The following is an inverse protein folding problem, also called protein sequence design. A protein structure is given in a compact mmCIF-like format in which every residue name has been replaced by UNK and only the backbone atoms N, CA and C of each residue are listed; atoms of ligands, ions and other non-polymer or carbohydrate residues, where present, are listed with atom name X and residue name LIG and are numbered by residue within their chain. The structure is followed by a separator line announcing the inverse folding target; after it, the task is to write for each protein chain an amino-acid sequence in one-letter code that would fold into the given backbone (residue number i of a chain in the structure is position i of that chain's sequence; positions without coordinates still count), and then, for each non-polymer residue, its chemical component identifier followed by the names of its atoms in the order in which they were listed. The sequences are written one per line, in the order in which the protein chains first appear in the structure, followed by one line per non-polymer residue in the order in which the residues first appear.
data_IF_818615705418
#
_entry.id   IF_818615705418
#
_cell.length_a   1.000
_cell.length_b   1.000
_cell.length_c   1.000
_cell.angle_alpha   90.00
_cell.angle_beta   90.00
_cell.angle_gamma   90.00
#
_symmetry.space_group_name_H-M   'P 1'
#
loop_
_entity.id
_entity.type
_entity.pdbx_description
1 polymer ?
#
# COMPACT_ATOMS: atom_id res chain seq x y z
N UNK A 1 28.93 3.89 17.06
CA UNK A 1 28.11 4.83 15.93
C UNK A 1 28.25 4.38 14.93
N UNK A 2 27.01 4.34 14.07
CA UNK A 2 27.10 4.35 12.18
C UNK A 2 27.05 5.35 11.86
N UNK A 3 28.06 6.16 11.59
CA UNK A 3 28.46 7.45 10.98
C UNK A 3 27.69 7.72 9.39
N UNK A 4 26.26 7.68 9.37
CA UNK A 4 25.25 8.25 8.50
C UNK A 4 25.17 8.96 8.80
N UNK A 5 24.64 10.04 7.72
CA UNK A 5 24.12 11.27 7.95
C UNK A 5 22.28 11.09 7.45
N UNK A 6 21.93 9.92 7.28
CA UNK A 6 20.78 9.14 7.18
C UNK A 6 20.46 7.34 6.88
N UNK A 7 19.38 7.52 7.78
CA UNK A 7 18.75 6.19 7.39
C UNK A 7 18.69 5.79 5.74
N UNK A 8 18.29 6.25 4.96
CA UNK A 8 18.46 6.57 3.58
C UNK A 8 19.42 5.88 2.75
N UNK A 9 20.78 6.84 3.70
CA UNK A 9 21.73 6.50 3.06
C UNK A 9 22.27 5.26 3.40
N UNK A 10 21.97 4.64 4.71
CA UNK A 10 22.06 3.12 4.96
C UNK A 10 21.49 2.24 4.26
N UNK A 11 20.69 2.40 3.94
CA UNK A 11 19.78 1.33 2.91
C UNK A 11 20.53 1.42 1.59
N UNK A 12 21.39 2.20 0.52
CA UNK A 12 21.96 1.78 -0.09
C UNK A 12 23.29 1.26 -0.09
N UNK A 13 24.04 1.20 1.23
CA UNK A 13 25.18 0.56 1.67
C UNK A 13 25.10 -0.97 1.94
N UNK A 14 26.02 -1.67 1.29
CA UNK A 14 26.25 -3.03 1.54
C UNK A 14 25.90 -3.80 2.92
N UNK A 15 25.97 -2.88 4.43
CA UNK A 15 25.81 -2.89 5.59
C UNK A 15 24.79 -2.89 6.06
N UNK A 16 23.77 -2.03 5.33
CA UNK A 16 22.32 -1.82 5.42
C UNK A 16 21.47 -2.89 5.10
N UNK A 17 21.72 -4.05 4.85
CA UNK A 17 21.25 -5.61 4.70
C UNK A 17 19.79 -5.60 5.76
N UNK A 18 19.81 -5.36 7.29
CA UNK A 18 19.15 -5.63 8.11
C UNK A 18 18.12 -4.50 7.87
N UNK A 19 18.13 -3.15 7.55
CA UNK A 19 17.22 -2.22 7.83
C UNK A 19 16.21 -2.63 6.19
N UNK A 20 16.71 -2.84 5.21
CA UNK A 20 16.06 -3.29 4.24
C UNK A 20 15.36 -4.62 4.51
N UNK A 21 15.54 -5.55 5.48
CA UNK A 21 14.54 -6.30 5.55
C UNK A 21 13.41 -6.18 6.60
N UNK A 22 13.64 -5.38 7.55
CA UNK A 22 12.97 -4.25 8.47
C UNK A 22 12.20 -3.07 7.55
N UNK A 23 12.42 -3.04 6.34
CA UNK A 23 11.47 -1.93 5.92
C UNK A 23 10.63 -2.85 5.19
N UNK A 24 11.11 -3.76 4.40
CA UNK A 24 10.39 -4.80 3.48
C UNK A 24 9.27 -5.26 4.56
N UNK A 25 9.37 -5.56 5.87
CA UNK A 25 8.36 -6.58 6.47
C UNK A 25 7.41 -5.53 7.06
N UNK A 26 7.75 -4.21 7.61
CA UNK A 26 7.14 -3.68 7.87
C UNK A 26 5.91 -2.93 6.68
N UNK A 27 6.36 -2.79 5.41
CA UNK A 27 5.88 -2.72 4.55
C UNK A 27 4.75 -3.71 3.83
N UNK A 28 5.26 -4.95 4.19
CA UNK A 28 3.98 -6.34 4.08
C UNK A 28 3.22 -6.06 5.22
N UNK A 29 3.81 -5.63 6.57
CA UNK A 29 2.80 -5.66 7.73
C UNK A 29 1.61 -4.53 7.57
N UNK A 30 2.32 -2.89 6.72
CA UNK A 30 1.20 -2.34 6.49
C UNK A 30 0.28 -2.30 5.53
N UNK A 31 0.56 -3.10 4.62
CA UNK A 31 -0.29 -3.88 3.44
C UNK A 31 -1.03 -5.08 3.93
N UNK A 32 -1.06 -5.80 5.14
CA UNK A 32 -1.73 -6.51 5.43
C UNK A 32 -2.92 -5.59 6.74
N UNK A 33 -2.44 -4.94 7.72
CA UNK A 33 -2.98 -4.00 8.08
C UNK A 33 -4.37 -2.93 7.99
N UNK A 34 -4.05 -2.41 6.51
CA UNK A 34 -5.07 -1.97 5.26
C UNK A 34 -5.76 -3.32 4.91
N UNK A 35 -5.04 -4.14 4.63
CA UNK A 35 -6.27 -5.51 4.29
C UNK A 35 -7.13 -5.93 5.38
N UNK A 36 -6.79 -6.10 6.68
CA UNK A 36 -7.62 -6.57 7.70
C UNK A 36 -8.40 -5.77 7.90
N UNK A 37 -8.52 -3.82 8.23
CA UNK A 37 -9.53 -3.07 8.14
C UNK A 37 -10.25 -3.58 7.27
N UNK A 38 -10.13 -3.69 6.01
CA UNK A 38 -10.89 -3.33 4.78
C UNK A 38 -12.11 -4.98 5.00
N UNK A 39 -11.52 -6.35 5.10
CA UNK A 39 -12.10 -7.45 5.59
C UNK A 39 -12.65 -7.49 6.55
N UNK A 40 -12.03 -7.14 8.00
CA UNK A 40 -12.52 -6.81 9.51
C UNK A 40 -13.50 -5.95 9.17
N UNK A 41 -14.09 -5.31 8.44
CA UNK A 41 -15.85 -4.28 8.27
C UNK A 41 -16.42 -5.72 7.74
N UNK A 42 -17.18 -6.51 9.33
CA UNK A 42 -18.21 -7.08 9.28
C UNK A 42 -19.69 -6.43 9.00
N UNK A 43 -19.73 -5.19 8.66
CA UNK A 43 -21.26 -4.39 8.39
C UNK A 43 -21.74 -4.20 7.28
N UNK A 44 -22.74 -3.72 7.27
CA UNK A 44 -23.23 -3.53 5.80
C UNK A 44 -22.58 -3.08 4.50
N UNK A 45 -22.65 -3.95 2.99
CA UNK A 45 -21.62 -3.65 1.69
C UNK A 45 -21.71 -2.13 1.52
N UNK A 46 -22.86 -0.93 2.23
CA UNK A 46 -21.97 0.52 2.35
C UNK A 46 -21.46 0.72 3.00
N UNK A 47 -20.92 0.21 4.21
CA UNK A 47 -19.82 0.54 5.13
C UNK A 47 -18.94 0.03 4.76
N UNK A 48 -18.80 -1.20 3.95
CA UNK A 48 -17.38 -1.74 3.44
C UNK A 48 -16.68 -0.95 1.92
N UNK A 49 -18.09 -0.32 1.21
CA UNK A 49 -17.83 0.33 0.52
C UNK A 49 -17.02 2.05 0.19
N UNK A 50 -17.88 2.42 1.96
CA UNK A 50 -17.11 3.81 2.52
C UNK A 50 -15.66 3.39 3.13
N UNK A 51 -15.16 2.45 3.55
CA UNK A 51 -13.94 2.20 3.79
C UNK A 51 -12.81 2.40 2.67
N UNK A 52 -13.62 1.18 1.87
CA UNK A 52 -12.69 1.19 0.74
C UNK A 52 -12.25 2.47 -0.05
N UNK A 53 -13.57 3.47 0.14
CA UNK A 53 -13.62 4.40 -0.39
C UNK A 53 -12.85 5.58 0.51
N UNK A 54 -12.53 5.35 1.34
CA UNK A 54 -11.64 6.42 2.05
C UNK A 54 -10.27 5.75 2.27
N UNK A 55 -9.85 4.57 1.95
CA UNK A 55 -8.82 3.73 1.47
C UNK A 55 -8.06 4.29 0.22
N UNK A 56 -8.94 4.74 -0.97
CA UNK A 56 -8.63 4.99 -2.05
C UNK A 56 -8.28 6.63 -1.65
N UNK A 57 -8.64 7.95 -0.92
CA UNK A 57 -8.80 8.94 -0.52
C UNK A 57 -7.32 8.80 -0.06
N UNK A 58 -7.02 7.79 1.05
CA UNK A 58 -5.75 8.17 2.01
C UNK A 58 -4.27 7.73 0.83
N UNK A 59 -4.89 7.02 -0.08
CA UNK A 59 -3.61 6.45 -1.01
C UNK A 59 -3.56 7.72 -1.96
N UNK A 60 -4.63 8.32 -2.57
CA UNK A 60 -4.48 10.12 -3.41
C UNK A 60 -3.79 10.82 -2.37
N UNK A 61 -3.88 10.68 -0.84
CA UNK A 61 -3.27 12.04 -0.22
C UNK A 61 -1.66 11.59 -0.28
N UNK A 62 -1.59 10.18 0.38
CA UNK A 62 -0.24 9.77 0.33
C UNK A 62 0.50 10.59 -0.57
N UNK A 63 0.22 10.48 -1.83
CA UNK A 63 0.78 10.38 -3.16
C UNK A 63 0.91 12.03 -3.28
N UNK A 64 -0.50 12.74 -3.55
CA UNK A 64 -0.34 13.85 -3.86
C UNK A 64 -0.05 15.14 -3.05
N UNK A 65 -0.17 14.68 -1.78
CA UNK A 65 0.25 16.13 -0.19
C UNK A 65 1.32 15.65 -0.05
N UNK A 66 1.73 14.22 0.65
CA UNK A 66 2.40 13.66 1.36
C UNK A 66 3.56 13.14 0.78
N UNK A 67 3.73 12.77 -0.43
CA UNK A 67 5.02 12.18 -1.39
C UNK A 67 5.61 11.15 -0.53
N UNK A 68 4.42 10.33 0.26
CA UNK A 68 4.93 8.92 0.90
C UNK A 68 4.86 7.94 0.18
N UNK A 69 5.39 7.41 -0.86
CA UNK A 69 5.06 6.91 -1.61
C UNK A 69 4.94 4.83 -1.47
N UNK A 70 6.19 4.72 0.07
CA UNK A 70 6.35 3.66 0.89
C UNK A 70 5.22 3.74 1.38
N UNK A 71 3.86 3.91 1.84
CA UNK A 71 2.86 3.93 2.85
C UNK A 71 1.76 3.74 1.72
N UNK A 72 2.07 4.51 0.68
CA UNK A 72 1.28 4.61 -0.53
C UNK A 72 1.25 3.28 -1.34
N UNK A 73 2.28 2.84 -1.93
CA UNK A 73 2.67 1.27 -2.44
C UNK A 73 2.27 0.36 -1.45
N UNK A 74 1.93 0.62 0.12
CA UNK A 74 1.92 -0.26 0.63
C UNK A 74 0.21 -0.51 0.99
N UNK A 75 -0.68 0.46 0.62
CA UNK A 75 -2.07 1.02 0.51
C UNK A 75 -2.79 0.26 -0.60
N UNK A 76 -2.00 0.11 -1.85
CA UNK A 76 -1.68 -0.11 -3.38
C UNK A 76 -1.18 -2.23 -3.08
N UNK A 77 -0.86 -2.60 -2.29
CA UNK A 77 -0.63 -3.78 -2.49
C UNK A 77 -2.22 -4.74 -1.57
N UNK A 78 -2.28 -3.90 -0.62
CA UNK A 78 -3.61 -4.47 0.03
C UNK A 78 -4.30 -4.52 -0.78
N UNK A 79 -4.80 -3.39 -1.64
CA UNK A 79 -6.07 -3.65 -2.65
C UNK A 79 -5.89 -4.26 -3.80
N UNK A 80 -4.60 -4.76 -3.90
CA UNK A 80 -4.03 -5.79 -5.11
C UNK A 80 -4.22 -7.17 -4.16
N UNK A 81 -4.25 -7.67 -3.23
CA UNK A 81 -4.39 -9.07 -2.81
C UNK A 81 -5.58 -9.71 -2.84
N UNK A 82 -5.88 -10.99 -3.80
CA UNK A 82 -6.71 -11.60 -3.65
C UNK A 82 -7.86 -11.40 -2.84
N UNK A 83 -7.70 -11.77 -1.41
CA UNK A 83 -8.47 -11.76 -0.32
C UNK A 83 -9.70 -10.49 -0.28
N UNK A 84 -8.94 -9.21 -0.91
CA UNK A 84 -9.68 -8.43 -0.64
C UNK A 84 -10.43 -7.58 -2.25
N UNK A 85 -9.75 -7.89 -3.09
CA UNK A 85 -10.05 -8.00 -4.54
C UNK A 85 -11.16 -8.80 -4.93
N UNK A 86 -11.43 -9.58 -3.81
CA UNK A 86 -12.72 -11.06 -4.16
C UNK A 86 -13.65 -10.10 -3.05
N UNK A 87 -13.63 -9.97 -2.10
CA UNK A 87 -14.33 -9.33 -1.07
C UNK A 87 -15.50 -8.02 -1.89
N UNK A 88 -14.31 -7.10 -2.44
CA UNK A 88 -14.82 -5.86 -3.15
C UNK A 88 -15.68 -6.36 -4.86
N UNK A 89 -15.45 -7.16 -4.72
CA UNK A 89 -16.01 -8.08 -6.64
C UNK A 89 -17.66 -8.13 -6.21
N UNK A 90 -17.78 -9.14 -4.91
CA UNK A 90 -19.03 -9.87 -4.52
C UNK A 90 -19.64 -9.14 -4.07
N UNK A 91 -19.32 -7.45 -3.15
CA UNK A 91 -20.22 -7.33 -2.90
C UNK A 91 -20.45 -5.45 -2.64
N UNK A 92 -19.29 -4.69 -3.69
CA UNK A 92 -18.86 -3.22 -3.82
C UNK A 92 -19.77 -3.08 -5.39
N UNK A 93 -20.67 -2.13 -5.49
CA UNK A 93 -21.17 -1.71 -7.16
C UNK A 93 -20.10 -1.19 -7.86
N UNK A 94 -20.21 -1.63 -9.08
CA UNK A 94 -18.71 -1.84 -10.33
C UNK A 94 -18.30 -0.28 -10.31
N UNK A 95 -19.10 0.91 -10.11
CA UNK A 95 -18.73 2.15 -9.80
C UNK A 95 -16.90 2.31 -9.00
N UNK A 96 -17.66 1.37 -7.79
CA UNK A 96 -16.13 1.94 -7.34
C UNK A 96 -14.76 0.88 -7.34
N UNK A 97 -15.21 -0.01 -7.97
CA UNK A 97 -14.15 -0.82 -9.01
C UNK A 97 -13.23 -0.11 -10.34
N UNK A 98 -13.96 0.62 -10.75
CA UNK A 98 -13.43 1.27 -11.84
C UNK A 98 -12.66 2.69 -11.50
N UNK A 99 -12.53 3.58 -10.16
CA UNK A 99 -11.72 4.33 -9.27
C UNK A 99 -10.36 3.52 -9.54
N UNK A 100 -10.07 2.00 -8.85
CA UNK A 100 -8.64 1.05 -7.90
C UNK A 100 -8.10 0.68 -9.99
N UNK A 101 -8.87 1.22 -11.23
CA UNK A 101 -8.61 0.46 -12.22
C UNK A 101 -8.26 1.89 -13.03
N UNK A 102 -7.65 2.53 -12.68
CA UNK A 102 -6.97 3.87 -13.49
C UNK A 102 -5.75 3.37 -13.64
N UNK A 103 -4.82 3.13 -14.75
CA UNK A 103 -3.90 2.92 -15.27
C UNK A 103 -2.51 3.29 -13.77
N UNK A 104 -2.74 4.74 -13.72
CA UNK A 104 -1.58 5.70 -12.84
C UNK A 104 -1.48 5.12 -11.83
N UNK A 105 -2.49 4.21 -10.62
CA UNK A 105 -1.97 3.92 -9.38
C UNK A 105 -1.25 2.95 -8.99
N UNK A 106 -1.77 1.72 -10.44
CA UNK A 106 -1.17 0.68 -10.42
C UNK A 106 0.19 0.72 -10.64
N UNK A 107 0.47 1.67 -11.94
CA UNK A 107 1.80 1.86 -12.86
C UNK A 107 2.62 2.32 -11.77
N UNK A 108 2.44 3.00 -10.59
CA UNK A 108 3.51 3.65 -9.65
C UNK A 108 3.26 2.37 -8.44
N UNK A 109 2.35 2.13 -7.85
CA UNK A 109 2.70 0.91 -6.89
C UNK A 109 4.07 -0.30 -7.86
N UNK A 110 3.72 -0.55 -8.45
CA UNK A 110 5.06 -1.67 -9.75
C UNK A 110 6.31 -0.70 -9.75
N UNK A 111 6.36 0.24 -10.02
CA UNK A 111 7.78 0.86 -10.13
C UNK A 111 8.33 1.46 -8.60
N UNK A 112 7.48 1.26 -7.66
CA UNK A 112 7.86 1.20 -5.95
C UNK A 112 8.34 0.12 -5.59
N UNK A 113 7.40 -0.89 -5.95
CA UNK A 113 7.89 -2.06 -5.33
C UNK A 113 9.25 -2.71 -5.56
N UNK A 114 9.37 -2.84 -7.82
CA UNK A 114 10.39 -2.79 -8.51
C UNK A 114 11.62 -2.63 -7.42
N UNK A 115 11.67 -0.97 -7.50
CA UNK A 115 12.51 0.02 -6.57
C UNK A 115 12.96 -0.40 -5.07
N UNK A 116 12.10 -0.80 -4.54
CA UNK A 116 12.38 -1.49 -3.12
C UNK A 116 12.45 -3.01 -3.28
N UNK A 117 12.11 -4.41 -4.08
CA UNK A 117 12.95 -5.41 -4.08
C UNK A 117 13.89 -5.80 -4.88
N UNK A 118 14.39 -4.70 -6.09
CA UNK A 118 15.57 -5.13 -6.92
C UNK A 118 17.03 -4.50 -6.54
N UNK A 119 17.04 -3.48 -5.65
CA UNK A 119 17.91 -2.93 -5.37
C UNK A 119 18.48 -3.11 -3.69
#
# INVERSE_FOLDING_TARGET
MMGVGSGLELVTLSHGQQLRQDLLERHHLLALGVAIDILGCTGTVGQRAMVLHKVILLAQALRDHVHNLYAFSAVMKALEMPQVTHTVRTHTHPHTMLCLKTPDMRQVAQTVYVLCVCR
#
